data_IF_541658268049
#
_entry.id   IF_541658268049
#
_cell.length_a   1.000
_cell.length_b   1.000
_cell.length_c   1.000
_cell.angle_alpha   90.00
_cell.angle_beta   90.00
_cell.angle_gamma   90.00
#
_symmetry.space_group_name_H-M   'P 1'
#
loop_
_entity.id
_entity.type
_entity.pdbx_description
1 polymer ?
#
# COMPACT_ATOMS: atom_id res chain seq x y z
N UNK A 1 -43.15 59.68 39.68
CA UNK A 1 -41.80 59.12 39.47
C UNK A 1 -41.86 58.05 38.73
N UNK A 2 -41.59 57.10 37.83
CA UNK A 2 -41.91 55.63 37.58
C UNK A 2 -40.24 55.62 37.61
N UNK A 3 -40.38 54.35 38.50
CA UNK A 3 -38.88 53.85 38.93
C UNK A 3 -37.98 53.73 37.47
N UNK A 4 -36.89 54.48 36.98
CA UNK A 4 -35.92 53.95 36.23
C UNK A 4 -35.22 53.16 36.60
N UNK A 5 -35.24 52.76 37.79
CA UNK A 5 -34.16 51.39 38.26
C UNK A 5 -34.78 50.03 37.96
N UNK A 6 -35.55 49.95 37.08
CA UNK A 6 -36.43 48.98 37.30
C UNK A 6 -36.59 48.07 35.61
N UNK A 7 -36.00 48.85 34.72
CA UNK A 7 -35.32 49.25 33.24
C UNK A 7 -33.96 48.26 33.18
N UNK A 8 -33.13 48.81 34.42
CA UNK A 8 -31.82 48.30 34.48
C UNK A 8 -31.58 47.01 34.51
N UNK A 9 -32.49 46.60 35.76
CA UNK A 9 -32.35 45.19 36.49
C UNK A 9 -32.20 44.08 35.49
N UNK A 10 -32.59 43.66 34.37
CA UNK A 10 -32.18 42.23 33.43
C UNK A 10 -31.02 42.34 32.51
N UNK A 11 -30.42 43.66 32.55
CA UNK A 11 -29.29 44.43 31.59
C UNK A 11 -28.20 44.05 32.76
N UNK A 12 -28.05 44.38 33.93
CA UNK A 12 -26.61 43.93 34.53
C UNK A 12 -26.19 42.38 34.78
N UNK A 13 -27.41 41.49 34.88
CA UNK A 13 -27.09 40.16 34.69
C UNK A 13 -26.69 39.70 33.19
N UNK A 14 -27.41 40.16 32.55
CA UNK A 14 -26.82 39.75 30.93
C UNK A 14 -24.94 40.23 30.56
N UNK A 15 -24.73 41.52 31.20
CA UNK A 15 -23.26 42.07 30.71
C UNK A 15 -22.50 41.25 31.94
N UNK A 16 -22.99 41.20 33.04
CA UNK A 16 -21.83 39.79 33.99
C UNK A 16 -21.63 38.42 33.20
N UNK A 17 -22.78 37.73 32.37
CA UNK A 17 -22.85 36.73 32.16
C UNK A 17 -21.77 36.90 30.37
N UNK A 18 -21.78 37.65 29.93
CA UNK A 18 -21.18 38.62 28.86
C UNK A 18 -18.89 38.33 29.51
N UNK A 19 -19.68 39.34 30.32
CA UNK A 19 -18.07 39.71 30.86
C UNK A 19 -17.38 38.36 31.37
N UNK A 20 -18.09 37.00 31.92
CA UNK A 20 -17.33 35.71 32.65
C UNK A 20 -16.96 35.29 31.05
N UNK A 21 -17.80 35.70 30.21
CA UNK A 21 -17.32 34.61 28.97
C UNK A 21 -15.71 34.68 28.59
N UNK A 22 -15.26 36.04 28.82
CA UNK A 22 -14.23 36.89 28.03
C UNK A 22 -12.95 36.04 29.07
N UNK A 23 -13.46 35.94 29.69
CA UNK A 23 -12.72 35.36 30.84
C UNK A 23 -12.10 33.88 30.79
N UNK A 24 -12.50 33.01 30.41
CA UNK A 24 -12.34 31.41 30.01
C UNK A 24 -10.54 31.44 29.31
N UNK A 25 -9.81 30.95 30.12
CA UNK A 25 -8.60 30.79 30.50
C UNK A 25 -8.36 29.67 29.23
N UNK A 26 -8.22 29.55 27.94
CA UNK A 26 -8.04 28.73 26.55
C UNK A 26 -6.57 28.86 27.48
N UNK A 27 -6.22 27.46 28.05
CA UNK A 27 -5.44 26.50 28.84
C UNK A 27 -4.40 25.78 26.97
N UNK A 28 -4.65 26.60 25.63
CA UNK A 28 -4.09 25.72 25.03
C UNK A 28 -2.52 25.51 25.46
N UNK A 29 -1.63 24.52 25.74
CA UNK A 29 -0.30 24.54 25.96
C UNK A 29 0.57 24.46 24.92
N UNK A 30 1.02 26.01 24.12
CA UNK A 30 1.34 26.28 22.61
C UNK A 30 2.65 25.97 22.89
N UNK A 31 3.26 25.75 24.22
CA UNK A 31 4.84 25.61 24.28
C UNK A 31 5.52 24.55 23.99
N UNK A 32 4.75 22.94 24.09
CA UNK A 32 5.10 21.87 23.43
C UNK A 32 3.99 21.59 22.56
N UNK A 33 4.85 20.91 21.60
CA UNK A 33 4.03 20.08 20.65
C UNK A 33 3.88 19.16 20.78
N UNK A 34 2.78 18.08 21.24
CA UNK A 34 2.45 16.99 21.55
C UNK A 34 3.67 16.00 20.91
N UNK A 35 4.14 15.57 21.59
CA UNK A 35 5.20 14.40 21.28
C UNK A 35 4.11 13.03 21.31
N UNK A 36 4.92 12.78 20.07
CA UNK A 36 3.95 11.34 19.14
C UNK A 36 4.36 10.39 20.11
N UNK A 37 3.90 8.75 20.39
CA UNK A 37 4.09 7.98 21.24
C UNK A 37 5.93 7.91 20.37
N UNK A 38 6.08 6.12 20.98
CA UNK A 38 7.30 5.89 20.36
C UNK A 38 7.20 5.53 18.81
N UNK A 39 7.99 5.74 18.09
CA UNK A 39 7.73 5.71 16.43
C UNK A 39 8.07 4.07 16.06
N UNK A 40 6.87 3.63 15.54
CA UNK A 40 7.30 2.86 15.39
C UNK A 40 8.16 2.10 13.95
N UNK A 41 8.59 1.09 13.83
CA UNK A 41 10.10 0.14 13.60
C UNK A 41 9.55 -0.95 12.70
N UNK A 42 8.31 -1.46 12.83
CA UNK A 42 7.94 -2.34 12.15
C UNK A 42 7.29 -2.20 10.96
N UNK A 43 7.75 -3.19 9.97
CA UNK A 43 7.09 -2.99 8.59
C UNK A 43 5.86 -3.88 8.83
N UNK A 44 4.98 -3.00 7.40
CA UNK A 44 3.98 -4.16 7.08
C UNK A 44 3.67 -5.25 6.84
N UNK A 45 2.77 -6.20 7.71
CA UNK A 45 2.59 -7.08 7.25
C UNK A 45 1.21 -7.70 6.79
N UNK A 46 1.62 -8.66 5.79
CA UNK A 46 0.18 -9.34 4.82
C UNK A 46 -0.72 -9.75 5.74
N UNK A 47 -1.76 -9.48 6.28
CA UNK A 47 -3.10 -10.33 7.14
C UNK A 47 -3.24 -11.62 6.01
N UNK A 48 -3.60 -11.29 4.86
CA UNK A 48 -4.68 -11.65 3.48
C UNK A 48 -4.63 -11.52 2.07
N UNK A 49 -4.51 -12.54 1.31
CA UNK A 49 -4.40 -12.52 -0.31
C UNK A 49 -5.64 -13.12 -1.02
N UNK A 50 -5.88 -12.31 -1.76
CA UNK A 50 -7.06 -12.86 -2.43
C UNK A 50 -6.81 -12.55 -3.76
N UNK A 51 -6.77 -13.76 -4.60
CA UNK A 51 -6.78 -15.12 -4.72
C UNK A 51 -5.60 -15.66 -3.68
N UNK A 52 -5.80 -16.72 -2.71
CA UNK A 52 -5.01 -17.39 -1.87
C UNK A 52 -3.98 -17.74 -2.85
N UNK A 53 -2.59 -17.77 -2.03
CA UNK A 53 -1.42 -17.87 -3.00
C UNK A 53 -1.67 -19.63 -3.56
N UNK A 54 -1.54 -19.59 -4.62
CA UNK A 54 -1.47 -21.19 -5.41
C UNK A 54 -2.88 -21.30 -5.67
N UNK A 55 -3.92 -20.82 -5.61
CA UNK A 55 -5.10 -20.89 -6.08
C UNK A 55 -5.26 -21.07 -7.80
N UNK A 56 -6.10 -22.20 -8.05
CA UNK A 56 -6.39 -22.30 -9.78
C UNK A 56 -7.48 -22.17 -9.75
N UNK A 57 -7.79 -22.11 -11.44
CA UNK A 57 -8.83 -21.97 -11.96
C UNK A 57 -9.28 -20.80 -11.86
N UNK A 58 -8.35 -19.31 -11.66
CA UNK A 58 -8.79 -18.36 -11.50
C UNK A 58 -9.14 -17.56 -12.69
N UNK A 59 -10.36 -16.60 -13.04
CA UNK A 59 -11.33 -16.17 -14.05
C UNK A 59 -10.43 -15.38 -14.75
N UNK A 60 -10.09 -15.93 -16.50
CA UNK A 60 -9.11 -14.77 -17.03
C UNK A 60 -9.73 -13.46 -16.90
N UNK A 61 -11.21 -13.48 -17.04
CA UNK A 61 -11.85 -11.69 -16.77
C UNK A 61 -12.08 -11.02 -15.68
N UNK A 62 -11.18 -9.78 -15.84
CA UNK A 62 -11.75 -9.32 -14.22
C UNK A 62 -10.90 -9.53 -13.48
N UNK A 63 -9.93 -10.29 -13.11
CA UNK A 63 -9.53 -10.77 -12.02
C UNK A 63 -9.01 -9.53 -11.55
N UNK A 64 -8.31 -9.50 -10.19
CA UNK A 64 -7.77 -8.68 -9.12
C UNK A 64 -7.37 -9.53 -8.20
N UNK A 65 -6.06 -9.12 -7.43
CA UNK A 65 -5.13 -9.49 -6.70
C UNK A 65 -5.65 -8.54 -5.63
N UNK A 66 -5.47 -8.91 -4.48
CA UNK A 66 -5.95 -8.36 -3.37
C UNK A 66 -5.55 -8.65 -1.75
N UNK A 67 -4.52 -7.82 -1.66
CA UNK A 67 -2.85 -7.76 -0.13
C UNK A 67 -4.06 -6.80 0.55
N UNK A 68 -4.27 -7.28 1.91
CA UNK A 68 -4.62 -6.82 3.11
C UNK A 68 -3.80 -7.06 4.47
N UNK A 69 -3.56 -5.36 4.48
CA UNK A 69 -1.64 -5.66 5.60
C UNK A 69 -2.76 -5.55 6.89
N UNK A 70 -2.03 -5.39 7.41
CA UNK A 70 -2.28 -5.00 9.47
C UNK A 70 -2.36 -3.54 9.16
N UNK A 71 -1.73 -2.74 8.63
CA UNK A 71 -1.87 -1.33 8.82
C UNK A 71 -1.98 -0.72 7.40
N UNK A 72 -2.02 0.77 7.43
CA UNK A 72 -2.17 1.55 6.24
C UNK A 72 -0.36 1.45 5.43
N UNK A 73 -0.66 1.45 4.10
CA UNK A 73 0.40 1.06 3.23
C UNK A 73 0.68 2.01 2.26
N UNK A 74 1.57 2.60 1.72
CA UNK A 74 1.76 3.37 0.24
C UNK A 74 2.09 2.57 -0.17
N UNK A 75 2.81 3.02 -1.63
CA UNK A 75 3.39 2.37 -3.06
C UNK A 75 4.19 3.13 -3.32
N UNK A 76 5.55 3.00 -2.59
CA UNK A 76 6.98 3.91 -3.35
C UNK A 76 7.13 3.76 -4.62
N UNK A 77 7.78 2.56 -4.54
CA UNK A 77 8.08 2.51 -6.34
C UNK A 77 7.30 1.07 -6.56
N UNK A 78 6.07 1.89 -7.67
CA UNK A 78 5.09 1.43 -8.76
C UNK A 78 5.64 0.03 -9.55
N UNK A 79 7.04 0.25 -9.97
CA UNK A 79 8.24 -0.56 -10.93
C UNK A 79 8.20 -1.97 -10.11
N UNK A 80 8.33 -1.82 -8.81
CA UNK A 80 8.49 -3.32 -7.75
C UNK A 80 7.13 -3.59 -7.66
N UNK A 81 6.18 -3.46 -8.02
CA UNK A 81 5.03 -3.84 -8.44
C UNK A 81 4.97 -5.00 -9.76
N UNK A 82 5.96 -6.00 -9.37
CA UNK A 82 6.35 -7.15 -11.11
C UNK A 82 5.21 -8.09 -10.77
N UNK A 83 4.93 -8.56 -12.39
CA UNK A 83 4.24 -9.48 -12.72
C UNK A 83 4.61 -10.41 -13.78
N UNK A 84 4.94 -11.71 -13.12
CA UNK A 84 5.08 -13.02 -14.23
C UNK A 84 4.29 -13.39 -15.00
N UNK A 85 4.04 -14.37 -16.36
CA UNK A 85 4.62 -13.61 -16.84
C UNK A 85 4.27 -11.70 -17.44
N UNK A 86 4.50 -11.17 -18.09
CA UNK A 86 4.16 -9.66 -18.35
C UNK A 86 3.13 -9.52 -19.35
N UNK A 87 2.25 -8.55 -19.00
CA UNK A 87 1.32 -8.07 -19.84
C UNK A 87 1.98 -6.96 -20.73
N UNK A 88 1.19 -7.11 -22.38
CA UNK A 88 1.85 -5.61 -23.07
C UNK A 88 0.95 -4.29 -22.04
N UNK A 89 0.42 -4.54 -20.96
CA UNK A 89 -0.09 -2.85 -20.41
C UNK A 89 0.41 -3.59 -18.92
N UNK A 90 1.12 -3.06 -18.39
CA UNK A 90 1.45 -3.14 -16.88
C UNK A 90 0.34 -2.92 -16.07
N UNK A 91 0.33 -3.84 -15.13
CA UNK A 91 -0.84 -4.01 -14.14
C UNK A 91 -0.89 -2.51 -13.48
N UNK A 92 -2.38 -2.03 -12.78
CA UNK A 92 -2.37 -1.22 -12.23
C UNK A 92 -2.92 -1.10 -10.59
N UNK A 93 -2.49 -0.58 -10.12
CA UNK A 93 -2.74 -0.72 -8.57
C UNK A 93 -3.95 0.10 -8.21
N UNK A 94 -4.36 0.40 -7.03
CA UNK A 94 -5.27 1.36 -5.95
C UNK A 94 -5.31 0.52 -4.50
N UNK A 95 -4.80 1.40 -3.69
CA UNK A 95 -4.78 1.73 -2.18
C UNK A 95 -6.37 1.73 -1.89
N UNK A 96 -7.21 1.02 -0.85
CA UNK A 96 -8.25 1.01 -0.37
C UNK A 96 -8.39 0.57 0.81
N UNK A 97 -8.14 1.63 2.08
CA UNK A 97 -7.70 1.32 3.38
C UNK A 97 -6.20 0.57 3.56
N UNK A 98 -6.56 -0.55 4.06
CA UNK A 98 -5.28 -1.37 4.57
C UNK A 98 -5.07 -1.98 3.23
N UNK A 99 -5.75 -2.35 2.42
CA UNK A 99 -5.48 -2.63 1.35
C UNK A 99 -4.69 -2.05 -0.12
N UNK A 100 -3.66 -2.91 -0.74
CA UNK A 100 -3.51 -3.18 -2.05
C UNK A 100 -4.52 -3.90 -3.20
N UNK A 101 -4.82 -3.05 -3.65
CA UNK A 101 -5.41 -3.51 -5.04
C UNK A 101 -4.64 -3.79 -6.10
N UNK A 102 -4.62 -5.03 -6.80
CA UNK A 102 -3.59 -5.00 -8.23
C UNK A 102 -4.75 -5.35 -9.17
N UNK A 103 -4.81 -5.01 -10.40
CA UNK A 103 -5.86 -5.03 -11.12
C UNK A 103 -5.50 -5.05 -12.58
N UNK A 104 -5.62 -6.10 -13.76
CA UNK A 104 -5.11 -6.49 -14.82
C UNK A 104 -6.09 -5.09 -15.93
N UNK A 105 -5.06 -4.29 -17.12
CA UNK A 105 -5.69 -3.79 -17.78
C UNK A 105 -6.58 -4.57 -19.00
N UNK A 106 -5.91 -6.18 -19.37
CA UNK A 106 -5.91 -6.82 -20.10
C UNK A 106 -6.36 -8.26 -19.14
N UNK A 107 -7.16 -9.25 -20.31
CA UNK A 107 -7.35 -10.53 -19.90
C UNK A 107 -6.11 -11.08 -19.85
N UNK A 108 -6.61 -12.00 -18.87
CA UNK A 108 -4.87 -13.36 -18.33
C UNK A 108 -5.06 -14.59 -19.47
N UNK A 109 -3.70 -14.82 -19.72
CA UNK A 109 -3.90 -15.87 -20.58
C UNK A 109 -4.49 -17.21 -20.14
N UNK A 110 -5.20 -18.00 -20.62
CA UNK A 110 -5.57 -19.25 -20.07
C UNK A 110 -4.56 -20.00 -20.37
N UNK A 111 -4.87 -21.24 -18.77
CA UNK A 111 -3.90 -22.20 -18.73
C UNK A 111 -2.34 -21.57 -18.39
N UNK A 112 -2.43 -20.54 -17.36
CA UNK A 112 -1.16 -19.78 -17.27
C UNK A 112 -0.63 -19.82 -15.81
N UNK A 113 -0.06 -19.79 -15.52
CA UNK A 113 0.70 -19.62 -13.41
C UNK A 113 0.92 -18.11 -14.02
N UNK A 114 0.63 -17.40 -12.88
CA UNK A 114 0.87 -15.71 -12.90
C UNK A 114 1.61 -15.80 -11.24
N UNK A 115 2.77 -14.93 -11.65
CA UNK A 115 3.53 -14.72 -10.11
C UNK A 115 3.18 -13.28 -10.18
N UNK A 116 3.24 -12.59 -8.92
CA UNK A 116 3.43 -11.49 -8.28
C UNK A 116 4.43 -11.51 -7.35
N UNK A 117 4.94 -9.86 -7.12
CA UNK A 117 6.01 -9.87 -6.88
C UNK A 117 6.04 -8.64 -5.90
N UNK A 118 6.02 -8.23 -5.01
CA UNK A 118 5.61 -7.10 -4.51
C UNK A 118 7.02 -6.21 -3.39
N UNK A 119 8.05 -6.83 -3.97
CA UNK A 119 9.73 -6.53 -2.94
C UNK A 119 10.08 -5.52 -3.50
N UNK A 120 9.99 -4.24 -2.33
CA UNK A 120 10.71 -2.96 -2.50
C UNK A 120 9.77 -2.10 -2.80
N UNK A 121 8.58 -2.63 -3.12
CA UNK A 121 7.51 -1.53 -3.58
C UNK A 121 6.65 -1.17 -2.58
N UNK A 122 6.51 -1.24 -1.72
CA UNK A 122 5.53 -0.79 -0.55
C UNK A 122 6.14 -0.42 0.64
N UNK A 123 5.20 0.36 1.47
CA UNK A 123 6.09 1.01 2.86
C UNK A 123 4.75 1.08 3.51
N UNK A 124 4.82 1.28 5.15
CA UNK A 124 3.92 1.59 5.69
C UNK A 124 3.60 3.24 5.14
N UNK A 125 2.69 3.72 5.43
CA UNK A 125 2.18 5.46 5.28
C UNK A 125 2.66 6.25 6.70
N UNK A 126 2.75 5.64 7.24
CA UNK A 126 2.95 6.80 8.28
C UNK A 126 4.63 7.18 8.60
N UNK A 127 5.62 5.64 9.27
CA UNK A 127 6.89 5.77 9.56
C UNK A 127 7.45 5.40 8.29
N UNK A 128 7.54 5.11 6.59
CA UNK A 128 7.80 4.66 5.78
C UNK A 128 8.72 3.39 5.63
N UNK A 129 8.21 2.65 6.98
CA UNK A 129 8.99 1.37 7.12
C UNK A 129 9.11 0.37 5.97
N UNK A 130 9.70 0.06 5.01
CA UNK A 130 9.94 -0.71 3.84
C UNK A 130 9.38 -2.32 4.33
N UNK A 131 8.38 -2.50 3.53
CA UNK A 131 7.85 -3.73 3.25
C UNK A 131 9.32 -4.79 2.46
N UNK A 132 8.92 -5.78 3.54
CA UNK A 132 10.52 -6.49 3.20
C UNK A 132 10.26 -7.59 1.84
N UNK A 133 8.80 -7.66 1.52
CA UNK A 133 8.40 -7.98 0.19
C UNK A 133 7.52 -9.88 0.13
N UNK A 134 7.33 -9.58 -0.55
CA UNK A 134 6.18 -10.92 -0.78
C UNK A 134 5.74 -11.33 -2.15
N UNK A 135 5.88 -12.64 -2.48
CA UNK A 135 6.05 -13.48 -3.76
C UNK A 135 4.62 -14.40 -3.52
N UNK A 136 3.37 -14.21 -4.89
CA UNK A 136 2.55 -14.77 -4.59
C UNK A 136 2.56 -15.69 -6.03
N UNK A 137 1.67 -16.87 -5.97
CA UNK A 137 1.18 -16.98 -7.12
C UNK A 137 -0.15 -17.40 -7.52
N UNK A 138 -0.77 -17.85 -8.66
CA UNK A 138 -1.95 -18.14 -9.11
C UNK A 138 -2.09 -18.77 -10.43
N UNK A 139 -3.13 -19.38 -10.84
CA UNK A 139 -3.30 -19.63 -11.93
C UNK A 139 -4.45 -19.63 -12.44
N UNK A 140 -4.35 -19.20 -13.91
CA UNK A 140 -5.72 -19.60 -14.79
C UNK A 140 -5.97 -20.88 -14.85
N UNK A 141 -5.17 -21.96 -14.94
CA UNK A 141 -5.14 -23.44 -15.29
C UNK A 141 -5.70 -23.98 -14.67
N UNK A 142 -6.18 -25.66 -14.70
CA UNK A 142 -6.29 -26.20 -13.40
C UNK A 142 -5.42 -26.84 -12.26
N UNK A 143 -3.99 -26.26 -12.26
CA UNK A 143 -2.93 -26.41 -11.60
C UNK A 143 -1.70 -25.53 -11.74
N UNK A 144 -1.42 -25.11 -10.37
CA UNK A 144 -0.07 -24.15 -10.44
C UNK A 144 0.99 -24.80 -10.81
N UNK A 145 1.75 -24.29 -11.72
CA UNK A 145 3.29 -24.53 -12.44
C UNK A 145 3.91 -24.69 -10.93
N UNK A 146 5.21 -25.90 -10.59
CA UNK A 146 5.63 -25.57 -9.17
C UNK A 146 7.47 -25.86 -9.55
N UNK A 147 7.50 -25.71 -10.80
CA UNK A 147 9.05 -25.50 -11.36
C UNK A 147 9.43 -24.02 -11.53
N UNK A 148 10.72 -23.92 -11.45
CA UNK A 148 11.55 -22.49 -10.54
C UNK A 148 13.00 -22.85 -11.08
N UNK A 149 13.66 -21.99 -11.48
CA UNK A 149 15.35 -22.03 -12.15
C UNK A 149 15.85 -21.09 -11.02
N UNK A 150 17.04 -21.48 -10.15
CA UNK A 150 17.55 -20.59 -9.18
C UNK A 150 19.13 -20.49 -9.90
N UNK A 151 19.72 -19.11 -9.24
CA UNK A 151 20.78 -19.38 -9.94
C UNK A 151 22.00 -18.07 -8.84
N UNK A 152 22.74 -17.78 -9.48
CA UNK A 152 23.80 -16.64 -8.72
C UNK A 152 24.20 -15.58 -10.00
N UNK A 153 23.64 -14.06 -10.21
CA UNK A 153 24.75 -13.26 -10.48
C UNK A 153 25.55 -12.93 -10.05
N UNK A 154 26.41 -12.80 -10.81
CA UNK A 154 27.81 -12.29 -9.95
C UNK A 154 28.85 -11.12 -10.93
N UNK A 155 29.28 -10.47 -10.60
CA UNK A 155 30.22 -9.43 -11.59
C UNK A 155 31.19 -10.61 -12.40
N UNK A 156 31.87 -10.62 -13.13
CA UNK A 156 32.16 -11.47 -13.98
C UNK A 156 34.13 -11.36 -13.32
N UNK A 157 34.36 -9.93 -13.19
CA UNK A 157 35.57 -9.28 -12.53
C UNK A 157 36.29 -9.75 -11.08
N UNK A 158 35.20 -10.12 -10.45
CA UNK A 158 35.55 -10.11 -8.69
C UNK A 158 34.81 -10.88 -8.46
N UNK A 159 33.87 -11.85 -9.14
CA UNK A 159 32.97 -12.81 -8.90
C UNK A 159 31.98 -12.63 -7.39
N UNK A 160 31.64 -11.05 -7.11
CA UNK A 160 30.54 -10.77 -5.92
C UNK A 160 29.55 -10.90 -6.80
N UNK A 161 28.18 -11.08 -6.01
CA UNK A 161 26.91 -11.20 -6.01
C UNK A 161 26.48 -9.56 -6.60
N UNK A 162 25.98 -9.76 -7.78
CA UNK A 162 25.37 -8.18 -8.60
C UNK A 162 23.94 -7.82 -7.78
N UNK A 163 23.45 -6.81 -6.73
CA UNK A 163 22.02 -6.41 -6.22
C UNK A 163 21.61 -6.14 -7.50
N UNK A 164 20.01 -6.56 -7.58
CA UNK A 164 19.12 -5.95 -8.37
C UNK A 164 19.23 -6.05 -9.92
N UNK A 165 19.93 -7.35 -10.00
CA UNK A 165 20.06 -7.99 -11.46
C UNK A 165 18.93 -8.26 -11.70
N UNK A 166 18.11 -7.95 -12.85
CA UNK A 166 17.14 -8.12 -13.29
C UNK A 166 17.02 -9.51 -14.35
N UNK A 167 16.37 -10.74 -13.96
CA UNK A 167 16.62 -12.04 -14.63
C UNK A 167 15.56 -12.38 -15.46
N UNK A 168 15.19 -12.53 -16.87
CA UNK A 168 14.20 -12.90 -17.46
C UNK A 168 14.37 -14.29 -18.45
N UNK A 169 14.34 -14.82 -18.19
CA UNK A 169 13.51 -16.01 -19.16
C UNK A 169 12.55 -16.36 -19.75
N UNK A 170 12.66 -16.36 -21.21
CA UNK A 170 12.25 -16.30 -22.44
C UNK A 170 11.81 -18.10 -22.85
N UNK A 171 10.62 -17.98 -23.45
CA UNK A 171 9.94 -19.37 -24.10
C UNK A 171 10.77 -19.60 -25.45
N UNK A 172 10.62 -18.30 -25.93
CA UNK A 172 11.04 -17.84 -27.32
C UNK A 172 12.48 -17.76 -27.80
N UNK A 173 13.16 -17.69 -28.64
CA UNK A 173 14.33 -17.23 -28.91
C UNK A 173 14.15 -16.07 -29.48
N UNK A 174 13.12 -15.70 -30.04
CA UNK A 174 12.95 -14.68 -31.33
C UNK A 174 13.45 -13.57 -30.83
N UNK A 175 13.60 -12.63 -31.44
CA UNK A 175 14.01 -11.01 -31.32
C UNK A 175 12.57 -10.33 -31.01
N UNK A 176 11.45 -10.72 -31.36
CA UNK A 176 10.20 -10.17 -30.75
C UNK A 176 10.24 -10.18 -29.42
N UNK A 177 10.28 -11.14 -29.07
CA UNK A 177 10.29 -12.17 -27.68
C UNK A 177 10.61 -10.74 -26.70
N UNK A 178 12.15 -10.12 -26.71
CA UNK A 178 12.31 -9.38 -26.13
C UNK A 178 11.74 -7.71 -26.09
N UNK A 179 11.01 -7.87 -26.40
CA UNK A 179 10.36 -6.50 -26.74
C UNK A 179 8.47 -6.27 -26.42
N UNK A 180 8.39 -7.14 -25.58
CA UNK A 180 6.56 -7.09 -25.50
C UNK A 180 6.81 -6.47 -23.70
#
# INVERSE_FOLDING_TARGET
MKNILSRFFPIIPAAALLALSVFQPSCANTTQAPTGGAKDTLPPVIRRVVPAPGTASVPVHGTKVVFTFDEYVTVKDPKGIFLSPPQKKSPKYKIKGKSLVVYFEEDLLPNTTYTIDLTGAIADNNEGNMFPGFTTAFTTGETVDSMFVTGIVQDCNNLKPIKGATVMLYKDQSDSAVFL
#
